data_IF_492303043219
#
_entry.id   IF_492303043219
#
_cell.length_a   1.000
_cell.length_b   1.000
_cell.length_c   1.000
_cell.angle_alpha   90.00
_cell.angle_beta   90.00
_cell.angle_gamma   90.00
#
_symmetry.space_group_name_H-M   'P 1'
#
loop_
_entity.id
_entity.type
_entity.pdbx_description
1 polymer ?
#
# COMPACT_ATOMS: atom_id res chain seq x y z
N UNK A 1 19.01 37.30 -20.52
CA UNK A 1 18.01 37.28 -19.71
C UNK A 1 17.35 36.02 -19.02
N UNK A 2 17.70 35.91 -17.89
CA UNK A 2 17.43 34.49 -17.33
C UNK A 2 16.25 34.85 -16.59
N UNK A 3 14.92 33.67 -16.98
CA UNK A 3 13.66 34.19 -16.62
C UNK A 3 13.45 32.72 -15.57
N UNK A 4 14.40 32.95 -14.63
CA UNK A 4 14.52 31.39 -13.92
C UNK A 4 12.95 32.35 -12.78
N UNK A 5 12.04 31.71 -13.18
CA UNK A 5 10.57 31.98 -12.42
C UNK A 5 10.64 31.23 -11.13
N UNK A 6 11.30 32.17 -9.79
CA UNK A 6 11.21 31.60 -8.96
C UNK A 6 9.48 30.47 -8.52
N UNK A 7 10.08 29.46 -7.97
CA UNK A 7 8.69 29.04 -7.33
C UNK A 7 7.96 29.31 -6.11
N UNK A 8 6.96 30.20 -6.15
CA UNK A 8 6.23 30.43 -5.01
C UNK A 8 6.39 29.16 -3.94
N UNK A 9 6.88 29.78 -2.34
CA UNK A 9 7.13 29.01 -1.51
C UNK A 9 5.47 28.57 -0.91
N UNK A 10 5.66 27.42 -1.26
CA UNK A 10 3.94 26.65 -0.31
C UNK A 10 3.20 26.10 -1.67
N UNK A 11 3.15 25.83 -2.50
CA UNK A 11 2.87 25.24 -3.44
C UNK A 11 2.93 23.75 -3.71
N UNK A 12 3.05 23.19 -2.40
CA UNK A 12 3.06 21.58 -2.56
C UNK A 12 2.02 21.61 -1.37
N UNK A 13 1.39 20.01 -1.72
CA UNK A 13 0.27 19.63 -0.81
C UNK A 13 0.88 19.77 0.99
N UNK A 14 -0.08 20.74 1.51
CA UNK A 14 -0.05 20.65 3.00
C UNK A 14 0.66 19.33 3.72
N UNK A 15 1.50 19.56 3.92
CA UNK A 15 2.11 18.09 5.02
C UNK A 15 0.65 17.51 6.17
N UNK A 16 0.09 16.40 6.03
CA UNK A 16 -0.95 15.89 6.82
C UNK A 16 -0.45 16.04 8.58
N UNK A 17 -1.54 16.36 9.03
CA UNK A 17 -1.39 16.37 10.72
C UNK A 17 0.00 15.51 11.09
N UNK A 18 1.00 16.17 11.96
CA UNK A 18 1.59 15.13 12.26
C UNK A 18 1.46 13.78 13.00
N UNK A 19 0.16 13.89 13.46
CA UNK A 19 -0.47 12.51 14.41
C UNK A 19 -1.17 12.21 13.24
N UNK A 20 -1.44 12.24 12.19
CA UNK A 20 -2.37 11.31 11.22
C UNK A 20 -1.33 10.11 10.67
N UNK A 21 -1.46 8.86 11.59
CA UNK A 21 -1.29 7.84 10.36
C UNK A 21 -2.32 6.97 9.75
N UNK A 22 -2.64 7.31 8.28
CA UNK A 22 -3.67 6.00 7.96
C UNK A 22 -3.51 4.78 8.12
N UNK A 23 -2.27 3.90 8.19
CA UNK A 23 -2.45 2.76 8.93
C UNK A 23 -2.77 2.51 9.87
N UNK A 24 -2.43 3.52 11.09
CA UNK A 24 -2.56 2.95 12.61
C UNK A 24 -4.29 3.24 12.71
N UNK A 25 -4.86 4.46 11.92
CA UNK A 25 -6.17 4.48 12.29
C UNK A 25 -6.77 3.51 11.31
N UNK A 26 -6.59 2.71 10.54
CA UNK A 26 -6.97 1.55 9.91
C UNK A 26 -6.98 0.53 11.09
N UNK A 27 -6.06 0.52 11.51
CA UNK A 27 -5.60 -0.71 12.39
C UNK A 27 -7.12 -0.86 13.68
N UNK A 28 -6.94 0.80 14.39
CA UNK A 28 -7.87 0.68 15.03
C UNK A 28 -9.16 0.70 15.20
N UNK A 29 -9.29 1.17 13.66
CA UNK A 29 -10.75 0.54 13.44
C UNK A 29 -11.44 -0.58 13.07
N UNK A 30 -10.73 -1.40 12.70
CA UNK A 30 -9.92 -2.84 12.44
C UNK A 30 -10.93 -3.78 13.78
N UNK A 31 -9.62 -3.27 14.76
CA UNK A 31 -9.86 -3.46 15.53
C UNK A 31 -11.23 -3.18 16.58
N UNK A 32 -11.78 -1.99 16.71
CA UNK A 32 -12.70 -1.28 17.40
C UNK A 32 -14.52 -2.31 16.34
N UNK A 33 -14.06 -2.32 15.06
CA UNK A 33 -15.02 -3.25 14.45
C UNK A 33 -15.11 -4.67 14.64
N UNK A 34 -14.26 -5.16 14.80
CA UNK A 34 -14.21 -6.91 15.01
C UNK A 34 -14.49 -6.70 16.92
N UNK A 35 -14.46 -6.13 18.12
CA UNK A 35 -14.84 -6.43 18.73
C UNK A 35 -16.21 -5.96 19.15
N UNK A 36 -16.65 -5.19 18.28
CA UNK A 36 -18.14 -4.82 18.28
C UNK A 36 -18.71 -5.88 17.44
N UNK A 37 -18.18 -6.64 16.47
CA UNK A 37 -18.78 -7.81 16.11
C UNK A 37 -19.10 -9.14 16.83
N UNK A 38 -17.77 -9.16 16.94
CA UNK A 38 -17.68 -10.33 18.41
C UNK A 38 -19.08 -10.28 19.70
N UNK A 39 -19.31 -9.26 19.63
CA UNK A 39 -20.61 -8.64 20.77
C UNK A 39 -21.57 -9.01 19.87
N UNK A 40 -21.70 -9.62 18.58
CA UNK A 40 -22.52 -9.91 18.10
C UNK A 40 -23.75 -8.39 17.16
N UNK A 41 -23.14 -7.64 17.26
CA UNK A 41 -23.57 -6.74 16.79
C UNK A 41 -23.55 -6.54 14.82
N UNK A 42 -25.18 -6.08 14.47
CA UNK A 42 -25.19 -5.99 13.11
C UNK A 42 -23.94 -4.77 12.53
N UNK A 43 -23.60 -5.32 11.14
CA UNK A 43 -22.99 -4.28 10.20
C UNK A 43 -23.21 -2.92 10.13
N UNK A 44 -24.79 -2.58 10.51
CA UNK A 44 -25.10 -1.88 9.96
C UNK A 44 -24.87 -0.99 11.57
N UNK A 45 -25.50 -0.91 12.82
CA UNK A 45 -24.89 -1.21 13.79
C UNK A 45 -23.32 -0.60 14.44
N UNK A 46 -22.78 -1.37 13.59
CA UNK A 46 -21.21 -1.07 14.01
C UNK A 46 -20.81 0.22 13.36
N UNK A 47 -21.39 0.14 11.53
CA UNK A 47 -21.32 0.96 11.39
C UNK A 47 -21.28 2.76 11.64
N UNK A 48 -22.87 2.70 12.38
CA UNK A 48 -23.60 3.96 12.78
C UNK A 48 -22.70 4.26 14.19
N UNK A 49 -22.18 3.04 15.02
CA UNK A 49 -21.39 2.98 15.94
C UNK A 49 -19.93 3.85 15.97
N UNK A 50 -18.97 3.73 14.54
CA UNK A 50 -17.78 3.87 14.75
C UNK A 50 -18.19 5.05 13.10
N UNK A 51 -19.52 5.49 13.22
CA UNK A 51 -19.25 6.34 11.73
C UNK A 51 -18.73 5.69 10.49
N UNK A 52 -18.39 5.05 10.27
CA UNK A 52 -18.28 4.61 9.22
C UNK A 52 -19.39 3.94 8.21
N UNK A 53 -18.76 3.53 7.12
CA UNK A 53 -19.75 2.70 6.08
C UNK A 53 -20.37 1.83 6.38
N UNK A 54 -21.15 0.87 5.86
CA UNK A 54 -21.15 -0.65 6.30
C UNK A 54 -20.48 -1.31 5.57
N UNK A 55 -19.99 -0.85 4.24
CA UNK A 55 -19.16 -1.67 3.21
C UNK A 55 -17.68 -1.57 3.50
N UNK A 56 -17.43 -0.78 3.79
CA UNK A 56 -16.03 -0.39 5.13
C UNK A 56 -15.88 -1.23 6.08
N UNK A 57 -16.94 -1.59 7.05
CA UNK A 57 -17.06 -2.22 8.27
C UNK A 57 -17.04 -3.45 7.85
N UNK A 58 -17.44 -3.89 6.62
CA UNK A 58 -17.45 -5.54 5.94
C UNK A 58 -15.94 -5.76 5.65
N UNK A 59 -15.21 -4.72 4.98
CA UNK A 59 -13.91 -5.15 4.42
C UNK A 59 -12.91 -4.86 5.57
N UNK A 60 -13.06 -4.39 6.31
CA UNK A 60 -12.18 -4.05 7.72
C UNK A 60 -12.59 -5.60 8.54
N UNK A 61 -13.47 -6.30 8.45
CA UNK A 61 -14.00 -7.75 9.03
C UNK A 61 -13.56 -8.94 8.32
N UNK A 62 -13.38 -8.90 7.54
CA UNK A 62 -12.65 -9.51 5.71
C UNK A 62 -11.66 -9.45 6.36
N UNK A 63 -10.73 -8.58 6.34
CA UNK A 63 -9.31 -8.44 6.59
C UNK A 63 -9.04 -8.86 8.26
N UNK A 64 -9.58 -8.70 9.05
CA UNK A 64 -9.34 -9.13 10.11
C UNK A 64 -9.75 -10.94 10.50
N UNK A 65 -10.25 -11.24 9.21
CA UNK A 65 -10.78 -12.86 9.29
C UNK A 65 -11.81 -13.37 9.92
N UNK A 66 -12.74 -12.42 10.38
CA UNK A 66 -13.96 -12.53 11.12
C UNK A 66 -14.97 -12.84 10.92
N UNK A 67 -14.98 -12.04 9.44
CA UNK A 67 -16.46 -11.47 8.88
C UNK A 67 -16.44 -13.16 7.72
N UNK A 68 -17.23 -14.13 7.27
CA UNK A 68 -17.27 -15.02 6.34
C UNK A 68 -18.89 -14.78 5.60
N UNK A 69 -18.81 -14.81 4.39
CA UNK A 69 -20.03 -14.98 3.50
C UNK A 69 -19.68 -15.86 2.53
N UNK A 70 -20.70 -16.34 1.55
CA UNK A 70 -20.90 -17.40 0.47
C UNK A 70 -20.17 -16.34 -0.66
N UNK A 71 -21.12 -15.14 -0.33
CA UNK A 71 -20.20 -13.94 -1.54
C UNK A 71 -19.29 -13.75 -1.69
N UNK A 72 -18.36 -13.31 -0.26
CA UNK A 72 -17.23 -13.09 0.43
C UNK A 72 -15.75 -14.37 -0.27
N UNK A 73 -16.18 -15.32 -0.09
CA UNK A 73 -15.51 -16.64 -0.03
C UNK A 73 -15.54 -17.08 -1.69
N UNK A 74 -16.39 -16.74 -2.49
CA UNK A 74 -16.50 -16.92 -3.97
C UNK A 74 -15.98 -16.02 -4.44
N UNK A 75 -16.18 -14.67 -4.59
CA UNK A 75 -14.98 -13.43 -4.74
C UNK A 75 -13.44 -13.50 -4.05
N UNK A 76 -13.30 -14.23 -3.12
CA UNK A 76 -11.71 -14.40 -2.74
C UNK A 76 -11.42 -15.51 -3.96
N UNK A 77 -11.82 -16.07 -3.40
CA UNK A 77 -11.37 -17.46 -4.73
C UNK A 77 -11.20 -17.39 -6.12
N UNK A 78 -12.14 -16.65 -6.31
CA UNK A 78 -12.16 -16.40 -8.13
C UNK A 78 -11.06 -15.16 -8.09
N UNK A 79 -10.96 -14.79 -7.37
CA UNK A 79 -9.90 -13.93 -7.49
C UNK A 79 -8.22 -14.12 -7.34
N UNK A 80 -8.17 -15.13 -6.62
CA UNK A 80 -6.88 -15.76 -5.78
C UNK A 80 -6.18 -16.81 -6.85
N UNK A 81 -7.39 -16.87 -7.96
CA UNK A 81 -6.91 -18.08 -8.93
C UNK A 81 -6.49 -16.91 -10.44
N UNK A 82 -7.13 -15.93 -10.60
CA UNK A 82 -6.85 -15.28 -11.37
C UNK A 82 -5.19 -14.33 -10.52
N UNK A 83 -5.14 -13.84 -9.52
CA UNK A 83 -4.58 -13.64 -8.77
C UNK A 83 -2.60 -13.98 -8.63
N UNK A 84 -2.91 -15.37 -8.79
CA UNK A 84 -1.40 -16.68 -9.37
C UNK A 84 -0.99 -15.69 -9.99
N UNK A 85 -1.01 -15.54 -11.41
CA UNK A 85 -0.65 -15.70 -12.52
C UNK A 85 -0.84 -13.83 -13.28
N UNK A 86 -1.48 -13.17 -12.53
CA UNK A 86 -1.78 -11.24 -13.24
C UNK A 86 -2.04 -10.55 -12.14
N UNK A 87 -1.25 -9.11 -12.17
CA UNK A 87 -1.37 -8.34 -11.64
C UNK A 87 -2.48 -7.79 -10.83
N UNK A 88 -2.43 -7.18 -9.66
CA UNK A 88 -3.80 -6.74 -8.67
C UNK A 88 -5.15 -6.16 -9.49
N UNK A 89 -4.72 -5.50 -10.53
CA UNK A 89 -5.26 -4.63 -11.35
C UNK A 89 -6.59 -5.79 -12.51
N UNK A 90 -5.08 -6.82 -13.26
CA UNK A 90 -5.92 -7.69 -13.80
C UNK A 90 -6.57 -8.38 -13.06
N UNK A 91 -6.63 -9.06 -12.26
CA UNK A 91 -7.12 -10.17 -11.02
C UNK A 91 -8.26 -9.44 -11.07
N UNK A 92 -8.27 -7.84 -10.61
CA UNK A 92 -9.99 -7.97 -10.44
C UNK A 92 -10.77 -7.20 -11.54
N UNK A 93 -10.70 -7.17 -12.76
CA UNK A 93 -11.15 -6.96 -13.88
C UNK A 93 -11.21 -8.35 -14.49
N UNK A 94 -10.06 -9.47 -14.27
CA UNK A 94 -10.68 -10.96 -14.25
C UNK A 94 -12.09 -11.40 -13.78
N UNK A 95 -11.78 -10.88 -12.23
CA UNK A 95 -12.95 -11.35 -11.41
C UNK A 95 -13.91 -10.88 -11.44
N UNK A 96 -14.05 -9.32 -12.00
CA UNK A 96 -15.14 -8.76 -12.60
C UNK A 96 -16.09 -9.47 -13.55
N UNK A 97 -15.66 -9.65 -14.54
CA UNK A 97 -15.97 -10.36 -16.09
C UNK A 97 -16.75 -11.80 -15.34
N UNK A 98 -15.63 -12.65 -14.57
CA UNK A 98 -15.88 -14.06 -14.29
C UNK A 98 -17.47 -14.12 -13.73
N UNK A 99 -17.74 -13.20 -12.86
CA UNK A 99 -18.80 -12.90 -11.74
C UNK A 99 -20.08 -11.98 -12.49
N UNK A 100 -19.28 -11.55 -12.99
CA UNK A 100 -20.54 -10.36 -13.69
C UNK A 100 -20.54 -9.05 -12.50
N UNK A 101 -19.56 -8.56 -11.78
CA UNK A 101 -19.66 -7.71 -10.69
C UNK A 101 -18.98 -6.36 -11.14
N UNK A 102 -19.71 -5.50 -10.36
CA UNK A 102 -19.02 -3.85 -10.95
C UNK A 102 -17.19 -4.18 -9.94
N UNK A 103 -16.75 -3.36 -10.51
CA UNK A 103 -15.64 -3.03 -9.53
C UNK A 103 -15.68 -2.65 -8.10
N UNK A 104 -16.40 -1.87 -7.68
CA UNK A 104 -16.85 -1.68 -6.50
C UNK A 104 -17.24 -3.10 -5.63
N UNK A 105 -18.32 -3.79 -5.98
CA UNK A 105 -18.57 -5.20 -5.61
C UNK A 105 -16.72 -5.91 -5.26
N UNK A 106 -16.50 -6.08 -6.32
CA UNK A 106 -15.27 -7.13 -6.38
C UNK A 106 -14.50 -6.47 -5.01
N UNK A 107 -13.68 -5.09 -5.05
CA UNK A 107 -13.04 -4.61 -4.34
C UNK A 107 -13.66 -4.41 -2.73
N UNK A 108 -14.87 -4.85 -2.22
CA UNK A 108 -15.55 -4.50 -1.20
C UNK A 108 -15.43 -5.98 -0.55
N UNK A 109 -15.40 -7.32 -1.16
CA UNK A 109 -14.88 -8.54 -0.71
C UNK A 109 -14.20 -8.71 -0.58
N UNK A 110 -12.73 -8.01 -1.18
CA UNK A 110 -11.43 -8.03 -0.99
C UNK A 110 -10.97 -8.02 0.58
N UNK A 111 -9.85 -8.54 1.32
CA UNK A 111 -9.25 -7.80 2.06
C UNK A 111 -8.32 -6.53 1.59
N UNK A 112 -8.17 -5.24 2.78
CA UNK A 112 -7.26 -4.71 2.22
C UNK A 112 -5.63 -5.41 1.90
N UNK A 113 -4.80 -4.81 1.58
CA UNK A 113 -3.52 -5.36 0.58
C UNK A 113 -2.69 -5.33 2.78
N UNK A 114 -2.04 -6.20 2.75
CA UNK A 114 -1.33 -5.69 3.86
C UNK A 114 -0.51 -4.64 4.14
N UNK A 115 0.41 -4.42 3.02
CA UNK A 115 1.49 -3.14 2.79
C UNK A 115 0.39 -1.52 3.36
N UNK A 116 -0.93 -1.83 3.71
CA UNK A 116 -2.02 -0.44 3.92
C UNK A 116 -1.88 -0.66 5.64
N UNK A 117 -1.70 -1.76 6.22
CA UNK A 117 -1.49 -1.89 7.67
C UNK A 117 -0.27 -2.20 8.38
N UNK A 118 0.78 -2.81 7.29
CA UNK A 118 1.92 -3.30 7.97
C UNK A 118 3.21 -2.47 6.70
N UNK A 119 3.18 -0.61 7.12
CA UNK A 119 4.14 -0.45 6.35
C UNK A 119 5.72 -0.89 6.56
N UNK A 120 6.08 -1.67 6.99
CA UNK A 120 7.47 -2.35 7.07
C UNK A 120 7.44 -3.46 5.95
N UNK A 121 6.17 -4.19 6.07
CA UNK A 121 6.21 -4.69 4.81
C UNK A 121 5.65 -4.23 3.68
N UNK A 122 5.14 -3.03 2.89
CA UNK A 122 4.66 -2.68 2.36
C UNK A 122 6.30 -2.01 1.84
N UNK A 123 7.06 -1.11 2.38
CA UNK A 123 8.59 -1.44 1.72
C UNK A 123 9.01 -2.02 1.12
N UNK A 124 9.09 -3.44 1.38
CA UNK A 124 9.57 -4.54 0.96
C UNK A 124 8.95 -5.12 -0.11
N UNK A 125 7.64 -4.82 -0.25
CA UNK A 125 6.81 -5.28 -1.48
C UNK A 125 6.51 -4.57 -2.26
N UNK A 126 6.23 -3.35 -2.15
CA UNK A 126 6.10 -2.27 -3.24
C UNK A 126 6.66 -1.25 -3.72
N UNK A 127 7.81 -1.24 -3.63
CA UNK A 127 9.21 -0.51 -4.22
C UNK A 127 8.80 -0.54 -5.57
N UNK A 128 8.02 0.36 -6.66
CA UNK A 128 8.33 0.01 -8.35
C UNK A 128 9.66 0.35 -8.72
N UNK A 129 10.13 -0.53 -9.51
CA UNK A 129 11.33 -0.06 -10.11
C UNK A 129 11.76 1.30 -10.39
N UNK A 130 10.51 2.14 -10.36
CA UNK A 130 10.84 3.45 -10.64
C UNK A 130 11.07 4.35 -9.29
N UNK A 131 10.39 3.99 -7.95
CA UNK A 131 10.62 4.40 -7.07
C UNK A 131 11.98 4.50 -6.27
N UNK A 132 12.61 2.49 -6.32
CA UNK A 132 13.41 2.39 -6.48
C UNK A 132 14.90 3.47 -7.00
N UNK A 133 14.54 3.28 -8.35
CA UNK A 133 15.96 4.50 -9.27
C UNK A 133 15.42 5.60 -8.52
N UNK A 134 14.48 6.06 -8.15
CA UNK A 134 14.49 7.53 -6.72
C UNK A 134 15.40 7.48 -6.65
N UNK A 135 15.60 5.80 -5.17
CA UNK A 135 16.14 6.15 -4.30
C UNK A 135 17.44 6.40 -4.49
N UNK A 136 17.92 5.50 -5.48
CA UNK A 136 19.49 4.95 -5.72
C UNK A 136 19.73 6.38 -6.19
N UNK A 137 19.14 7.19 -6.63
CA UNK A 137 19.37 8.87 -7.58
C UNK A 137 19.83 9.14 -6.45
N UNK A 138 18.72 9.31 -5.70
CA UNK A 138 18.38 10.59 -4.09
C UNK A 138 19.66 9.91 -3.23
N UNK A 139 19.91 8.98 -3.15
CA UNK A 139 21.13 8.51 -2.57
C UNK A 139 22.81 9.06 -3.21
N UNK A 140 22.85 8.35 -4.05
CA UNK A 140 24.20 8.93 -5.15
C UNK A 140 24.03 10.70 -4.65
N UNK A 141 22.75 11.08 -5.10
CA UNK A 141 23.35 12.44 -5.00
C UNK A 141 23.80 13.12 -3.96
N UNK A 142 23.14 12.73 -3.29
CA UNK A 142 23.36 13.07 -1.32
C UNK A 142 24.61 12.60 -0.94
N UNK A 143 25.74 12.09 -1.53
CA UNK A 143 26.79 11.50 -1.37
C UNK A 143 27.31 12.26 -1.68
N UNK A 144 27.19 12.98 -3.13
CA UNK A 144 28.31 13.36 -4.28
C UNK A 144 28.52 14.68 -3.37
N UNK A 145 27.11 15.45 -2.90
CA UNK A 145 27.00 16.56 -2.14
C UNK A 145 27.17 17.49 -0.87
N UNK A 146 27.53 15.85 -0.12
CA UNK A 146 28.02 15.68 1.08
C UNK A 146 28.44 14.36 1.28
N UNK A 147 30.07 13.83 1.19
CA UNK A 147 30.89 12.64 1.20
C UNK A 147 30.84 12.59 2.67
N UNK A 148 30.34 12.31 3.43
CA UNK A 148 29.89 11.92 4.59
C UNK A 148 29.89 10.39 5.07
N UNK A 149 29.88 9.17 6.14
CA UNK A 149 29.87 8.44 6.83
C UNK A 149 28.16 7.84 6.14
N UNK A 150 27.25 9.31 6.83
CA UNK A 150 26.30 8.84 6.78
C UNK A 150 25.22 8.33 5.88
N UNK A 151 25.77 9.31 4.60
CA UNK A 151 25.18 9.59 3.14
C UNK A 151 25.88 8.24 2.44
N UNK A 152 26.99 7.79 3.05
CA UNK A 152 27.61 6.79 2.43
C UNK A 152 27.22 5.15 2.63
N UNK A 153 26.18 4.92 4.00
CA UNK A 153 25.28 4.12 4.52
C UNK A 153 24.34 4.13 4.08
N UNK A 154 23.79 5.03 3.83
CA UNK A 154 22.54 5.37 3.25
C UNK A 154 22.73 5.00 1.40
N UNK A 155 23.62 5.39 1.05
CA UNK A 155 23.87 4.62 -0.24
C UNK A 155 23.90 2.69 -0.73
N UNK A 156 24.45 2.22 0.31
CA UNK A 156 24.78 1.20 0.83
C UNK A 156 23.51 0.62 1.05
N UNK A 157 22.80 0.70 1.69
CA UNK A 157 21.32 0.48 2.28
C UNK A 157 20.42 0.87 0.88
N UNK A 158 20.41 1.28 -0.22
CA UNK A 158 19.68 1.73 -0.80
C UNK A 158 20.06 0.78 -2.15
N UNK A 159 21.37 0.20 -2.28
CA UNK A 159 22.24 -0.52 -3.36
C UNK A 159 21.75 -2.31 -2.83
N UNK A 160 21.10 -2.21 -1.56
CA UNK A 160 21.48 -3.91 -0.97
C UNK A 160 20.53 -4.81 -1.71
N UNK A 161 19.51 -4.40 -2.41
CA UNK A 161 18.43 -5.12 -3.05
C UNK A 161 18.96 -5.54 -4.48
N UNK A 162 19.80 -4.62 -4.96
CA UNK A 162 20.85 -5.01 -6.46
C UNK A 162 21.75 -6.16 -6.39
N UNK A 163 21.12 -7.26 -7.52
CA UNK A 163 21.82 -8.36 -7.91
C UNK A 163 22.45 -7.69 -9.08
N UNK A 164 23.69 -7.36 -8.27
CA UNK A 164 25.22 -7.16 -8.82
C UNK A 164 25.40 -7.81 -10.35
N UNK A 165 24.28 -7.90 -10.95
CA UNK A 165 24.30 -8.69 -12.49
C UNK A 165 24.84 -7.94 -13.84
N UNK A 166 25.08 -6.30 -13.36
CA UNK A 166 25.38 -4.84 -13.89
C UNK A 166 26.54 -4.30 -13.73
N UNK A 167 27.14 -4.46 -12.72
CA UNK A 167 28.46 -4.08 -12.10
C UNK A 167 29.95 -4.60 -12.40
N UNK A 168 29.33 -6.03 -13.15
CA UNK A 168 31.07 -6.71 -13.49
C UNK A 168 31.40 -6.06 -14.57
N UNK A 169 31.13 -5.31 -15.27
CA UNK A 169 31.55 -5.05 -16.77
C UNK A 169 32.18 -3.52 -16.15
N UNK A 170 32.16 -2.59 -15.35
CA UNK A 170 32.62 -1.09 -14.66
C UNK A 170 33.86 -0.88 -14.03
N UNK A 171 34.63 -2.16 -13.49
CA UNK A 171 35.18 -2.64 -12.46
C UNK A 171 36.95 -2.64 -12.99
N UNK A 172 36.75 -3.17 -14.36
CA UNK A 172 38.50 -3.32 -14.90
C UNK A 172 38.53 -2.84 -16.10
N UNK A 173 38.81 -1.79 -16.04
CA UNK A 173 39.73 -1.07 -17.23
C UNK A 173 40.70 0.33 -16.22
#
# INVERSE_FOLDING_TARGET
MDNTRARKPGGGRKPSKPEYSAAKNLAQQMKAATELYTNKMSLQAIADALSLNPIKVRKLLITAGVYESDAAKLVQRTFDSFRSTQSYSAAVTSTMSALQLSRPSVTSYLPYEKGVYFPEEAEAANISAGAERQRHYRAVVALKKDPCEVNLWKCVVAFRGYKFKTMSGLLFT
#
